data_IF_733865624496
#
_entry.id   IF_733865624496
#
_cell.length_a   1.000
_cell.length_b   1.000
_cell.length_c   1.000
_cell.angle_alpha   90.00
_cell.angle_beta   90.00
_cell.angle_gamma   90.00
#
_symmetry.space_group_name_H-M   'P 1'
#
loop_
_entity.id
_entity.type
_entity.pdbx_description
1 polymer ?
#
# COMPACT_ATOMS: atom_id res chain seq x y z
N UNK A 1 -9.70 6.77 -7.96
CA UNK A 1 -10.33 6.10 -6.63
C UNK A 1 -11.47 6.87 -6.59
N UNK A 2 -12.02 7.96 -6.23
CA UNK A 2 -13.48 8.23 -5.39
C UNK A 2 -14.61 8.03 -6.59
N UNK A 3 -14.48 8.01 -8.36
CA UNK A 3 -14.99 7.73 -8.60
C UNK A 3 -15.36 5.75 -8.48
N UNK A 4 -13.97 5.34 -8.40
CA UNK A 4 -14.12 3.35 -8.17
C UNK A 4 -15.43 3.40 -6.97
N UNK A 5 -14.95 4.18 -5.87
CA UNK A 5 -15.38 4.41 -4.91
C UNK A 5 -17.10 4.00 -4.92
N UNK A 6 -17.29 5.46 -5.65
CA UNK A 6 -19.03 4.91 -6.09
C UNK A 6 -19.28 4.84 -7.33
N UNK A 7 -18.94 3.89 -7.83
CA UNK A 7 -19.10 2.83 -8.85
C UNK A 7 -20.39 1.89 -8.08
N UNK A 8 -21.29 1.46 -9.17
CA UNK A 8 -22.22 0.86 -8.81
C UNK A 8 -22.07 -0.66 -8.75
N UNK A 9 -21.05 -0.84 -8.52
CA UNK A 9 -20.32 -2.50 -8.27
C UNK A 9 -20.40 -2.75 -7.14
N UNK A 10 -20.96 -4.07 -6.77
CA UNK A 10 -20.82 -4.81 -5.59
C UNK A 10 -19.76 -5.43 -5.04
N UNK A 11 -18.56 -5.04 -5.04
CA UNK A 11 -17.26 -5.18 -5.29
C UNK A 11 -17.02 -4.59 -3.57
N UNK A 12 -16.37 -4.47 -3.08
CA UNK A 12 -15.31 -4.48 -1.60
C UNK A 12 -14.22 -3.51 -2.18
N UNK A 13 -14.02 -2.51 -1.61
CA UNK A 13 -12.85 -1.58 -1.64
C UNK A 13 -11.86 -1.19 -0.61
N UNK A 14 -10.75 -1.56 -1.38
CA UNK A 14 -9.50 -1.42 -0.53
C UNK A 14 -8.91 -0.26 -0.88
N UNK A 15 -8.49 0.43 0.52
CA UNK A 15 -7.25 1.70 -0.47
C UNK A 15 -5.90 1.00 1.14
N UNK A 16 -4.68 0.94 0.96
CA UNK A 16 -4.19 1.24 1.68
C UNK A 16 -2.94 2.04 1.67
N UNK A 17 -2.51 2.78 2.62
CA UNK A 17 -1.11 3.50 3.11
C UNK A 17 -0.35 2.45 3.18
N UNK A 18 0.94 2.65 2.44
CA UNK A 18 2.18 1.29 1.94
C UNK A 18 3.15 1.67 3.21
N UNK A 19 3.34 2.03 4.09
CA UNK A 19 4.70 2.30 4.67
C UNK A 19 5.63 1.17 4.62
N UNK A 20 5.07 -0.35 4.61
CA UNK A 20 6.47 -1.26 4.12
C UNK A 20 6.79 -1.01 2.62
N UNK A 21 6.47 -0.62 1.55
CA UNK A 21 6.73 -0.12 0.61
C UNK A 21 7.74 1.02 0.83
N UNK A 22 7.55 2.10 1.65
CA UNK A 22 8.02 3.30 1.71
C UNK A 22 9.46 3.40 1.32
N UNK A 23 10.20 2.34 2.91
CA UNK A 23 11.56 1.50 3.22
C UNK A 23 12.41 0.86 2.20
N UNK A 24 11.76 0.51 1.24
CA UNK A 24 12.33 -0.06 0.22
C UNK A 24 13.08 0.88 -0.45
N UNK A 25 13.00 2.12 -0.54
CA UNK A 25 13.63 2.82 -1.32
C UNK A 25 14.76 3.59 -0.52
N UNK A 26 14.86 3.47 0.96
CA UNK A 26 15.58 4.05 2.22
C UNK A 26 15.23 3.66 2.97
N UNK A 27 15.67 3.87 4.40
CA UNK A 27 15.26 3.58 5.60
C UNK A 27 14.82 5.72 6.01
N UNK A 28 13.29 5.88 5.76
CA UNK A 28 13.50 7.31 6.79
C UNK A 28 13.87 7.42 8.43
N UNK A 29 13.90 8.32 8.70
CA UNK A 29 13.79 8.84 10.57
C UNK A 29 12.41 8.18 10.60
N UNK A 30 12.45 7.33 11.68
CA UNK A 30 11.09 7.01 12.42
C UNK A 30 10.10 7.77 12.12
N UNK A 31 10.11 9.06 12.71
CA UNK A 31 9.37 10.38 13.16
C UNK A 31 8.79 10.28 11.82
N UNK A 32 9.64 11.07 10.73
CA UNK A 32 9.50 11.14 9.83
C UNK A 32 8.11 10.02 8.68
N UNK A 33 8.54 8.69 8.84
CA UNK A 33 7.55 7.60 8.03
C UNK A 33 6.28 8.15 9.14
N UNK A 34 6.65 8.33 10.11
CA UNK A 34 4.72 8.04 10.99
C UNK A 34 3.98 9.08 10.68
N UNK A 35 4.91 10.43 10.66
CA UNK A 35 3.91 11.57 10.45
C UNK A 35 3.58 11.88 8.80
N UNK A 36 4.17 10.90 7.86
CA UNK A 36 3.92 10.99 6.39
C UNK A 36 2.86 9.96 6.13
N UNK A 37 2.22 8.75 7.23
CA UNK A 37 1.73 8.13 7.43
C UNK A 37 0.53 8.55 7.45
N UNK A 38 0.19 9.75 8.55
CA UNK A 38 -0.35 10.60 9.00
C UNK A 38 -1.08 11.54 8.03
N UNK A 39 0.11 12.10 7.46
CA UNK A 39 -0.17 13.25 6.39
C UNK A 39 -1.09 12.54 4.66
N UNK A 40 -0.70 11.32 4.34
CA UNK A 40 -1.00 10.63 3.32
C UNK A 40 -2.78 10.41 3.80
N UNK A 41 -2.34 9.74 5.10
CA UNK A 41 -3.83 9.43 5.55
C UNK A 41 -5.11 10.43 5.53
N UNK A 42 -4.82 11.91 5.77
CA UNK A 42 -5.67 12.86 6.00
C UNK A 42 -5.53 13.43 4.87
N UNK A 43 -4.54 13.06 3.87
CA UNK A 43 -4.50 13.60 2.41
C UNK A 43 -5.74 12.95 1.73
N UNK A 44 -5.96 11.14 1.96
CA UNK A 44 -6.77 11.11 0.96
C UNK A 44 -8.44 10.85 1.83
N UNK A 45 -8.26 11.16 2.83
CA UNK A 45 -9.58 11.14 3.87
C UNK A 45 -10.12 13.08 2.43
N UNK A 46 -9.23 13.59 2.96
CA UNK A 46 -9.60 15.15 1.89
C UNK A 46 -9.81 15.40 1.00
N UNK A 47 -9.09 14.29 0.19
CA UNK A 47 -9.08 14.15 -1.17
C UNK A 47 -11.21 12.96 -1.54
N UNK A 48 -11.62 12.71 -0.65
CA UNK A 48 -12.84 12.16 -0.48
C UNK A 48 -13.21 10.92 -0.27
N UNK A 49 -12.13 10.43 -0.17
CA UNK A 49 -12.22 8.48 0.81
C UNK A 49 -12.87 8.74 1.84
N UNK A 50 -13.87 7.98 1.40
CA UNK A 50 -15.15 7.89 2.50
C UNK A 50 -14.80 6.25 3.33
N UNK A 51 -14.54 6.24 4.31
CA UNK A 51 -14.16 4.67 5.50
C UNK A 51 -15.29 4.49 5.26
N UNK A 52 -16.38 4.39 5.29
CA UNK A 52 -18.00 3.74 5.43
C UNK A 52 -18.11 3.32 3.70
N UNK A 53 -17.35 3.55 2.68
CA UNK A 53 -17.79 2.93 1.40
C UNK A 53 -16.00 2.53 1.06
N UNK A 54 -15.17 2.82 1.74
CA UNK A 54 -13.28 1.69 1.38
C UNK A 54 -12.88 2.02 2.35
N UNK A 55 -12.57 0.35 2.39
CA UNK A 55 -11.73 0.41 3.46
C UNK A 55 -10.18 0.97 3.64
N UNK A 56 -10.32 1.79 4.31
CA UNK A 56 -8.92 2.42 4.38
C UNK A 56 -7.67 2.06 5.01
N UNK A 57 -6.69 1.69 5.12
CA UNK A 57 -5.55 1.06 6.54
C UNK A 57 -4.48 1.29 6.34
N UNK A 58 -3.36 0.91 7.53
CA UNK A 58 -2.05 1.25 7.05
C UNK A 58 -1.15 -0.52 6.61
N UNK A 59 -0.30 -0.61 5.52
CA UNK A 59 -0.10 -2.04 5.67
C UNK A 59 0.28 -2.56 6.47
N UNK A 60 1.40 -1.77 7.54
CA UNK A 60 2.41 -2.32 8.58
C UNK A 60 1.79 -3.32 9.42
N UNK A 61 0.43 -2.78 9.75
CA UNK A 61 -0.65 -3.00 11.11
C UNK A 61 -1.18 -4.08 10.38
N UNK A 62 -1.09 -5.00 9.41
CA UNK A 62 -1.45 -6.21 8.69
C UNK A 62 -0.45 -7.40 8.55
N UNK A 63 0.13 -7.81 9.74
CA UNK A 63 1.27 -8.88 9.97
C UNK A 63 1.13 -9.56 8.27
N UNK A 64 -0.34 -10.06 7.81
CA UNK A 64 -0.29 -11.40 7.15
C UNK A 64 0.43 -10.55 5.70
N UNK A 65 0.34 -9.55 5.37
CA UNK A 65 1.44 -9.14 4.27
C UNK A 65 2.34 -9.59 4.01
N UNK A 66 3.49 -9.43 5.34
CA UNK A 66 4.71 -9.97 5.48
C UNK A 66 4.64 -11.35 5.46
N UNK A 67 4.10 -12.28 5.95
CA UNK A 67 3.67 -13.87 5.77
C UNK A 67 3.40 -14.28 4.26
N UNK A 68 2.59 -13.37 3.45
CA UNK A 68 1.98 -13.83 2.24
C UNK A 68 3.04 -13.83 1.11
N UNK A 69 4.23 -12.12 1.41
CA UNK A 69 5.03 -12.02 0.11
C UNK A 69 6.26 -12.81 0.54
N UNK A 70 6.37 -13.28 1.97
CA UNK A 70 7.31 -14.22 1.88
C UNK A 70 6.79 -15.92 1.20
N UNK A 71 5.70 -16.10 1.49
CA UNK A 71 5.33 -17.62 0.29
C UNK A 71 5.30 -17.18 -1.01
N UNK A 72 5.36 -16.05 -1.53
CA UNK A 72 4.96 -15.83 -3.18
C UNK A 72 6.51 -15.47 -3.50
N UNK A 73 7.52 -14.87 -2.08
CA UNK A 73 8.91 -15.18 -2.83
C UNK A 73 9.31 -16.09 -3.25
N UNK A 74 9.22 -17.05 -2.12
CA UNK A 74 9.49 -18.73 -2.86
C UNK A 74 9.09 -19.35 -3.65
N UNK A 75 7.83 -18.54 -4.56
CA UNK A 75 7.93 -18.94 -5.59
C UNK A 75 8.00 -18.21 -6.82
N UNK A 76 8.71 -16.97 -6.27
CA UNK A 76 9.50 -16.36 -7.71
C UNK A 76 11.04 -16.35 -8.06
N UNK A 77 11.83 -16.31 -8.70
CA UNK A 77 13.03 -16.63 -8.93
C UNK A 77 13.70 -14.75 -9.22
N UNK A 78 15.03 -15.06 -8.97
CA UNK A 78 15.63 -13.49 -9.09
C UNK A 78 15.34 -13.03 -10.38
N UNK A 79 15.69 -13.82 -11.57
CA UNK A 79 15.89 -14.12 -12.86
C UNK A 79 15.07 -13.29 -13.52
N UNK A 80 13.42 -13.49 -12.83
CA UNK A 80 12.11 -12.96 -12.96
C UNK A 80 12.53 -11.80 -12.96
N UNK A 81 12.43 -11.48 -11.16
CA UNK A 81 12.35 -10.01 -10.82
C UNK A 81 13.37 -9.08 -11.66
N UNK A 82 14.37 -9.53 -12.35
CA UNK A 82 15.33 -8.47 -13.02
C UNK A 82 14.79 -8.24 -14.16
N UNK A 83 13.99 -8.64 -14.81
CA UNK A 83 13.52 -8.04 -15.93
C UNK A 83 12.29 -7.16 -15.91
N UNK A 84 11.65 -7.29 -14.31
CA UNK A 84 10.69 -6.28 -14.21
C UNK A 84 11.78 -4.67 -14.87
N UNK A 85 11.09 -3.73 -15.78
CA UNK A 85 11.57 -2.53 -16.24
C UNK A 85 11.61 -1.46 -15.04
N UNK A 86 10.69 -1.27 -13.67
CA UNK A 86 11.16 -0.71 -12.18
C UNK A 86 11.72 -1.36 -11.48
N UNK A 87 12.53 -2.43 -11.54
CA UNK A 87 13.78 -2.70 -11.14
C UNK A 87 15.01 -2.63 -11.29
N UNK A 88 15.18 -2.14 -12.80
CA UNK A 88 16.35 -2.28 -13.53
C UNK A 88 16.65 -0.04 -13.73
N UNK A 89 15.58 0.58 -13.47
CA UNK A 89 15.82 2.01 -13.18
C UNK A 89 15.21 2.26 -12.16
#
# INVERSE_FOLDING_TARGET
MIQLQNSNTNASKFLAVVDLHAITTGLPPSNTLKDNIIKMTASLLACGVDPDKTVLFQQSQIPEHCQLSWILGSLQTITQLQRLPQYKD
#
